data_IF_857901216274
#
_entry.id   IF_857901216274
#
_cell.length_a   1.000
_cell.length_b   1.000
_cell.length_c   1.000
_cell.angle_alpha   90.00
_cell.angle_beta   90.00
_cell.angle_gamma   90.00
#
_symmetry.space_group_name_H-M   'P 1'
#
loop_
_entity.id
_entity.type
_entity.pdbx_description
1 polymer ?
#
# COMPACT_ATOMS: atom_id res chain seq x y z
N UNK A 1 -20.97 36.10 4.58
CA UNK A 1 -21.67 35.41 5.26
C UNK A 1 -21.56 36.39 6.97
N UNK A 2 -22.30 36.71 7.60
CA UNK A 2 -22.11 36.83 9.23
C UNK A 2 -20.75 35.63 9.83
N UNK A 3 -20.97 34.61 9.65
CA UNK A 3 -20.63 33.02 9.75
C UNK A 3 -18.52 33.05 9.40
N UNK A 4 -18.29 34.33 8.64
CA UNK A 4 -16.94 34.22 8.00
C UNK A 4 -15.97 35.29 8.97
N UNK A 5 -16.82 36.38 9.60
CA UNK A 5 -16.38 37.20 10.29
C UNK A 5 -16.34 36.47 11.73
N UNK A 6 -15.39 36.48 12.44
CA UNK A 6 -15.31 36.29 14.03
C UNK A 6 -16.19 37.70 14.58
N UNK A 7 -15.52 39.13 14.14
CA UNK A 7 -15.81 39.77 15.05
C UNK A 7 -17.59 40.34 15.10
N UNK A 8 -18.41 39.50 13.30
CA UNK A 8 -19.66 39.43 13.58
C UNK A 8 -20.42 38.94 14.24
N UNK A 9 -19.95 37.84 14.68
CA UNK A 9 -20.43 36.93 15.46
C UNK A 9 -20.51 37.22 16.71
N UNK A 10 -19.78 37.53 17.09
CA UNK A 10 -18.84 38.37 18.52
C UNK A 10 -20.34 39.03 18.77
N UNK A 11 -20.84 40.24 17.97
CA UNK A 11 -21.92 41.36 18.18
C UNK A 11 -23.32 40.64 18.21
N UNK A 12 -23.48 38.92 18.19
CA UNK A 12 -24.65 38.67 18.65
C UNK A 12 -24.72 38.18 19.87
N UNK A 13 -26.22 38.72 20.57
CA UNK A 13 -25.92 38.31 22.39
C UNK A 13 -26.13 37.18 22.63
N UNK A 14 -25.28 36.59 23.43
CA UNK A 14 -25.10 35.43 23.94
C UNK A 14 -23.71 34.39 23.16
N UNK A 15 -22.98 35.05 22.27
CA UNK A 15 -21.64 34.49 21.87
C UNK A 15 -20.37 35.21 22.08
N UNK A 16 -19.70 34.66 22.79
CA UNK A 16 -18.40 34.88 23.46
C UNK A 16 -17.22 35.43 22.49
N UNK A 17 -16.28 35.61 22.09
CA UNK A 17 -15.41 35.92 21.32
C UNK A 17 -14.95 34.71 20.79
N UNK A 18 -14.76 33.58 21.90
CA UNK A 18 -13.79 32.69 22.05
C UNK A 18 -15.01 31.89 21.46
N UNK A 19 -16.04 31.71 20.98
CA UNK A 19 -17.21 31.01 20.61
C UNK A 19 -17.57 31.26 19.38
N UNK A 20 -17.49 32.50 18.81
CA UNK A 20 -17.25 33.41 17.86
C UNK A 20 -16.59 32.54 16.45
N UNK A 21 -14.99 32.90 17.52
CA UNK A 21 -13.70 31.95 16.71
C UNK A 21 -14.09 30.52 16.07
N UNK A 22 -14.16 29.89 17.21
CA UNK A 22 -14.77 28.63 17.19
C UNK A 22 -15.79 27.96 16.04
N UNK A 23 -17.17 29.10 15.76
CA UNK A 23 -17.85 28.91 15.08
C UNK A 23 -17.53 28.80 13.94
N UNK A 24 -16.85 30.44 13.75
CA UNK A 24 -16.33 31.06 11.84
C UNK A 24 -14.90 29.95 11.76
N UNK A 25 -14.24 29.32 12.44
CA UNK A 25 -13.12 28.28 12.29
C UNK A 25 -14.36 26.79 11.82
N UNK A 26 -14.71 26.92 12.54
CA UNK A 26 -15.74 25.21 11.89
C UNK A 26 -16.78 25.17 10.67
N UNK A 27 -17.59 26.20 10.52
CA UNK A 27 -17.71 27.30 9.24
C UNK A 27 -16.68 27.09 8.00
N UNK A 28 -15.36 27.62 8.29
CA UNK A 28 -14.78 27.99 7.23
C UNK A 28 -13.89 26.36 6.50
N UNK A 29 -14.01 25.40 7.98
CA UNK A 29 -13.25 23.99 7.32
C UNK A 29 -14.59 22.95 6.58
N UNK A 30 -15.75 23.58 7.22
CA UNK A 30 -16.80 22.40 6.51
C UNK A 30 -17.05 23.58 4.64
N UNK A 31 -16.48 24.66 4.76
CA UNK A 31 -16.83 25.03 3.61
C UNK A 31 -15.51 24.55 2.60
N UNK A 32 -14.56 24.80 3.08
CA UNK A 32 -13.26 24.33 2.65
C UNK A 32 -13.65 22.52 1.76
N UNK A 33 -14.18 21.88 2.57
CA UNK A 33 -14.49 20.26 2.67
C UNK A 33 -16.03 20.48 1.48
N UNK A 34 -16.55 21.37 1.02
CA UNK A 34 -17.99 21.51 0.67
C UNK A 34 -16.65 21.83 -0.69
N UNK A 35 -15.87 23.00 -0.95
CA UNK A 35 -15.30 23.49 -2.21
C UNK A 35 -14.75 21.84 -2.57
N UNK A 36 -14.20 21.21 -1.99
CA UNK A 36 -13.39 20.11 -2.12
C UNK A 36 -14.36 18.98 -2.93
N UNK A 37 -14.95 18.89 -2.05
CA UNK A 37 -16.40 17.80 -2.75
C UNK A 37 -16.86 18.35 -3.85
N UNK A 38 -16.93 19.29 -4.28
CA UNK A 38 -17.66 20.22 -5.77
C UNK A 38 -17.33 20.03 -6.56
N UNK A 39 -15.20 20.09 -6.31
CA UNK A 39 -14.29 20.51 -7.54
C UNK A 39 -13.86 18.89 -7.63
N UNK A 40 -14.52 17.61 -6.53
CA UNK A 40 -14.05 16.04 -7.33
C UNK A 40 -15.05 15.37 -7.45
N UNK A 41 -16.47 16.13 -7.18
CA UNK A 41 -17.65 14.91 -7.95
C UNK A 41 -17.64 15.39 -9.64
N UNK A 42 -16.87 15.99 -10.02
CA UNK A 42 -16.64 16.37 -11.65
C UNK A 42 -16.39 15.08 -12.08
N UNK A 43 -15.43 14.35 -11.01
CA UNK A 43 -14.46 13.15 -11.21
C UNK A 43 -14.99 11.82 -11.01
N UNK A 44 -16.47 11.77 -10.44
CA UNK A 44 -17.15 10.52 -10.15
C UNK A 44 -16.34 10.06 -8.62
N UNK A 45 -15.85 10.89 -8.02
CA UNK A 45 -15.51 10.37 -6.79
C UNK A 45 -16.16 10.35 -5.72
N UNK A 46 -16.32 9.01 -4.82
CA UNK A 46 -17.12 8.86 -3.81
C UNK A 46 -17.00 10.23 -3.01
N UNK A 47 -17.94 10.52 -2.04
CA UNK A 47 -18.31 11.21 -0.95
C UNK A 47 -16.83 10.45 -0.01
N UNK A 48 -16.71 9.08 0.33
CA UNK A 48 -15.48 8.79 1.17
C UNK A 48 -14.18 8.76 1.13
N UNK A 49 -13.92 8.83 -0.40
CA UNK A 49 -12.62 8.95 -1.56
C UNK A 49 -12.42 10.13 -1.18
N UNK A 50 -13.11 11.35 -1.37
CA UNK A 50 -13.11 12.97 -1.41
C UNK A 50 -12.72 13.13 0.39
N UNK A 51 -13.74 12.67 1.81
CA UNK A 51 -13.02 12.36 2.96
C UNK A 51 -11.49 12.00 3.16
N UNK A 52 -11.24 10.92 2.77
CA UNK A 52 -9.90 10.23 2.89
C UNK A 52 -9.13 11.21 2.19
N UNK A 53 -8.92 11.79 0.94
CA UNK A 53 -8.15 12.33 0.60
C UNK A 53 -8.10 13.89 1.56
N UNK A 54 -9.04 14.69 1.87
CA UNK A 54 -9.40 15.73 2.64
C UNK A 54 -8.79 15.14 4.35
N UNK A 55 -8.96 14.24 4.58
CA UNK A 55 -8.38 13.71 6.10
C UNK A 55 -6.47 13.89 6.04
N UNK A 56 -6.04 13.09 4.66
CA UNK A 56 -4.45 13.55 4.76
C UNK A 56 -4.19 15.11 4.56
N UNK A 57 -4.93 15.75 3.67
CA UNK A 57 -4.33 17.35 3.07
C UNK A 57 -4.96 18.41 3.33
N UNK A 58 -5.91 18.18 4.31
CA UNK A 58 -7.24 19.55 4.72
C UNK A 58 -7.28 20.27 3.86
N UNK A 59 -7.44 22.02 4.19
CA UNK A 59 -7.45 22.70 3.36
C UNK A 59 -6.92 22.90 1.89
N UNK A 60 -5.85 22.11 2.26
CA UNK A 60 -4.63 22.33 0.83
C UNK A 60 -5.10 21.09 0.00
N UNK A 61 -5.71 20.41 -0.02
CA UNK A 61 -6.35 19.24 -0.99
C UNK A 61 -6.89 19.75 -2.12
N UNK A 62 -7.66 20.92 -2.68
CA UNK A 62 -7.71 21.42 -4.04
C UNK A 62 -6.53 21.74 -4.46
N UNK A 63 -5.34 22.55 -4.06
CA UNK A 63 -4.02 22.76 -4.60
C UNK A 63 -3.20 21.82 -5.49
N UNK A 64 -3.51 20.87 -3.75
CA UNK A 64 -2.58 19.63 -4.50
C UNK A 64 -3.07 18.43 -5.70
N UNK A 65 -4.26 18.59 -5.16
CA UNK A 65 -4.84 17.67 -6.76
C UNK A 65 -4.65 18.97 -7.78
N UNK A 66 -4.83 19.83 -7.90
CA UNK A 66 -4.73 20.77 -8.99
C UNK A 66 -2.93 20.85 -9.88
N UNK A 67 -1.89 20.36 -8.98
CA UNK A 67 -0.34 20.33 -9.11
C UNK A 67 -0.61 18.55 -9.92
N UNK A 68 -1.07 18.22 -8.67
CA UNK A 68 -0.76 16.48 -9.21
C UNK A 68 -1.99 15.54 -8.74
N UNK A 69 -3.02 15.36 -9.45
CA UNK A 69 -3.49 14.59 -8.63
C UNK A 69 -3.13 13.12 -8.67
N UNK A 70 -2.36 12.62 -9.47
CA UNK A 70 -2.46 11.05 -9.27
C UNK A 70 -1.84 10.97 -7.62
N UNK A 71 -1.76 11.69 -6.82
CA UNK A 71 -1.36 11.64 -5.16
C UNK A 71 -2.60 10.62 -4.89
N UNK A 72 -3.65 11.13 -5.36
CA UNK A 72 -5.19 10.12 -4.91
C UNK A 72 -4.88 9.01 -5.12
N UNK A 73 -4.26 8.28 -5.95
CA UNK A 73 -4.01 6.58 -5.84
C UNK A 73 -3.12 6.54 -4.61
N UNK A 74 -2.48 7.12 -4.33
CA UNK A 74 -1.72 6.96 -3.67
C UNK A 74 -2.53 6.52 -1.82
N UNK A 75 -3.65 7.23 -1.47
CA UNK A 75 -4.23 7.51 -0.36
C UNK A 75 -5.53 6.68 -0.87
N UNK A 76 -6.13 6.09 -1.98
CA UNK A 76 -7.59 5.63 -2.45
C UNK A 76 -6.87 4.98 -2.62
N UNK A 77 -7.79 3.42 -2.20
CA UNK A 77 -7.15 1.69 -2.41
C UNK A 77 -8.02 1.42 -3.71
N UNK A 78 -9.74 2.10 -3.86
CA UNK A 78 -10.36 1.73 -4.87
C UNK A 78 -10.75 2.46 -5.40
N UNK A 79 -9.79 3.34 -6.34
CA UNK A 79 -10.20 4.02 -7.17
C UNK A 79 -9.38 3.83 -9.02
N UNK A 80 -10.04 3.75 -9.70
CA UNK A 80 -9.44 3.51 -11.19
C UNK A 80 -8.06 4.95 -11.55
N UNK A 81 -7.01 4.21 -12.31
CA UNK A 81 -6.34 5.17 -12.67
C UNK A 81 -7.05 6.06 -13.52
N UNK A 82 -7.93 5.90 -14.87
CA UNK A 82 -8.77 6.43 -15.62
C UNK A 82 -9.74 7.46 -15.03
N UNK A 83 -10.17 7.27 -13.62
CA UNK A 83 -10.60 8.34 -12.94
C UNK A 83 -10.03 9.61 -12.74
N UNK A 84 -8.88 9.27 -12.16
CA UNK A 84 -7.83 10.19 -12.12
C UNK A 84 -6.90 10.87 -13.19
N UNK A 85 -6.52 10.10 -14.22
CA UNK A 85 -5.56 10.57 -15.22
C UNK A 85 -6.93 11.72 -16.18
N UNK A 86 -8.13 11.70 -16.12
CA UNK A 86 -9.38 12.67 -16.90
C UNK A 86 -9.02 14.21 -15.93
N UNK A 87 -8.57 13.95 -14.68
CA UNK A 87 -8.46 15.25 -13.63
C UNK A 87 -6.97 15.52 -14.36
N UNK A 88 -6.16 15.14 -14.45
CA UNK A 88 -4.67 15.21 -14.94
C UNK A 88 -4.24 15.81 -16.29
N UNK A 89 -5.11 15.28 -17.15
CA UNK A 89 -5.32 16.03 -18.43
C UNK A 89 -6.07 17.03 -18.54
N UNK A 90 -6.92 17.45 -17.55
CA UNK A 90 -7.96 18.53 -17.60
C UNK A 90 -7.36 19.38 -16.97
N UNK A 91 -6.09 19.64 -16.00
CA UNK A 91 -5.74 19.94 -15.56
C UNK A 91 -4.47 20.93 -15.92
N UNK A 92 -4.09 20.23 -17.44
CA UNK A 92 -2.98 20.29 -18.53
C UNK A 92 -1.98 19.52 -18.57
N UNK A 93 -1.90 18.81 -18.19
CA UNK A 93 -0.75 17.32 -17.76
C UNK A 93 -0.45 16.63 -19.51
N UNK A 94 0.97 16.66 -19.76
CA UNK A 94 0.38 16.47 -21.30
C UNK A 94 0.50 14.82 -21.31
N UNK A 95 0.00 13.92 -22.39
CA UNK A 95 -0.40 12.31 -22.39
C UNK A 95 0.67 11.82 -22.26
N UNK A 96 2.33 12.19 -22.84
CA UNK A 96 3.36 11.87 -22.83
C UNK A 96 4.33 12.27 -21.62
N UNK A 97 3.51 12.87 -20.88
CA UNK A 97 4.23 13.87 -19.32
C UNK A 97 5.16 12.30 -18.92
N UNK A 98 6.20 12.29 -18.31
CA UNK A 98 6.97 11.52 -17.07
C UNK A 98 6.31 11.54 -15.92
N UNK A 99 5.51 12.47 -15.29
CA UNK A 99 4.90 12.29 -14.12
C UNK A 99 3.40 11.80 -14.42
N UNK A 100 3.05 11.62 -15.37
CA UNK A 100 1.92 10.46 -15.65
C UNK A 100 2.17 9.32 -15.87
N UNK A 101 3.25 8.83 -16.86
CA UNK A 101 3.62 7.37 -17.08
C UNK A 101 4.81 7.05 -15.84
N UNK A 102 4.95 7.74 -15.16
CA UNK A 102 5.58 7.27 -13.93
C UNK A 102 4.13 7.00 -12.43
N UNK A 103 3.09 7.73 -12.79
CA UNK A 103 2.34 7.35 -12.18
C UNK A 103 1.28 6.21 -12.44
N UNK A 104 0.96 5.46 -13.79
CA UNK A 104 0.74 5.06 -14.23
C UNK A 104 1.46 3.28 -13.98
N UNK A 105 2.86 3.67 -13.68
CA UNK A 105 3.30 2.55 -13.57
C UNK A 105 3.55 2.20 -11.80
N UNK A 106 3.43 3.04 -11.57
CA UNK A 106 3.16 2.46 -9.86
C UNK A 106 1.97 2.22 -9.43
N UNK A 107 0.82 2.81 -10.43
CA UNK A 107 -0.43 2.07 -9.67
C UNK A 107 -0.63 0.56 -10.26
N UNK A 108 0.10 0.43 -11.64
CA UNK A 108 -0.08 -0.87 -11.65
C UNK A 108 1.04 -2.16 -10.68
N UNK A 109 2.08 -1.64 -10.37
CA UNK A 109 2.54 -2.26 -9.67
C UNK A 109 1.75 -1.86 -7.94
N UNK A 110 1.23 -0.85 -7.36
CA UNK A 110 0.00 -0.98 -6.12
C UNK A 110 -0.76 -2.31 -6.48
N UNK A 111 -1.44 -2.09 -7.73
CA UNK A 111 -2.46 -3.33 -7.69
C UNK A 111 -1.74 -4.49 -7.81
N UNK A 112 -0.70 -5.22 -8.49
CA UNK A 112 0.00 -6.29 -8.52
C UNK A 112 0.08 -6.63 -7.07
N UNK A 113 1.18 -5.95 -6.13
CA UNK A 113 1.00 -5.60 -4.91
C UNK A 113 -0.17 -6.12 -4.21
N UNK A 114 -1.04 -5.58 -4.33
CA UNK A 114 -2.61 -6.00 -3.36
C UNK A 114 -3.41 -6.91 -3.92
N UNK A 115 -2.78 -7.97 -4.82
CA UNK A 115 -2.80 -9.04 -5.55
C UNK A 115 -2.33 -10.55 -5.31
N UNK A 116 -0.67 -9.82 -3.97
CA UNK A 116 -0.04 -10.60 -3.55
C UNK A 116 1.37 -11.12 -4.10
N UNK A 117 1.23 -10.24 -5.46
CA UNK A 117 2.70 -10.16 -6.51
C UNK A 117 3.85 -9.42 -5.79
N UNK A 118 5.10 -10.20 -5.31
CA UNK A 118 5.99 -9.70 -5.17
C UNK A 118 7.14 -9.25 -6.64
N UNK A 119 6.69 -9.36 -7.46
CA UNK A 119 7.36 -8.98 -9.12
C UNK A 119 5.92 -9.07 -9.95
N UNK A 120 6.41 -8.28 -10.57
CA UNK A 120 5.86 -8.72 -11.93
C UNK A 120 6.82 -8.79 -13.37
N UNK A 121 6.06 -9.68 -14.36
CA UNK A 121 6.88 -9.41 -16.00
C UNK A 121 7.07 -8.20 -16.34
N UNK A 122 8.27 -7.93 -16.88
CA UNK A 122 8.02 -6.69 -17.93
C UNK A 122 7.56 -6.54 -18.86
N UNK A 123 7.20 -7.67 -19.70
CA UNK A 123 6.43 -7.11 -20.68
C UNK A 123 4.69 -7.35 -20.40
N UNK A 124 4.23 -7.88 -19.19
CA UNK A 124 2.90 -7.59 -18.97
C UNK A 124 2.97 -6.15 -18.54
N UNK A 125 3.51 -6.02 -17.83
CA UNK A 125 4.06 -4.53 -16.84
C UNK A 125 3.49 -3.09 -18.38
N UNK A 126 4.74 -3.64 -19.14
CA UNK A 126 4.45 -2.70 -19.96
C UNK A 126 3.52 -2.99 -21.09
N UNK A 127 2.59 -3.82 -21.27
CA UNK A 127 1.68 -4.04 -22.10
C UNK A 127 0.12 -3.61 -21.52
N UNK A 128 0.21 -3.73 -19.66
CA UNK A 128 -0.67 -2.80 -18.77
C UNK A 128 -1.07 -1.40 -18.62
N UNK A 129 0.43 -0.91 -18.96
CA UNK A 129 0.45 0.52 -19.30
C UNK A 129 0.31 1.17 -20.02
N UNK A 130 0.72 0.52 -21.52
CA UNK A 130 0.02 0.80 -22.50
C UNK A 130 -1.22 0.85 -22.72
N UNK A 131 -1.98 -0.03 -22.07
CA UNK A 131 -3.67 0.10 -22.38
C UNK A 131 -3.95 1.13 -21.37
N UNK A 132 -3.55 1.35 -20.48
CA UNK A 132 -3.97 2.90 -19.75
C UNK A 132 -3.96 3.65 -20.01
N UNK A 133 -2.67 4.10 -20.78
CA UNK A 133 -2.28 5.34 -20.94
C UNK A 133 -2.44 5.82 -22.80
N UNK A 134 -2.49 4.76 -23.43
CA UNK A 134 -2.70 4.80 -24.84
C UNK A 134 -0.84 5.35 -25.53
N UNK A 135 -0.10 5.03 -25.01
CA UNK A 135 1.14 5.41 -25.06
C UNK A 135 1.92 4.59 -25.65
N UNK A 136 3.41 5.29 -26.62
CA UNK A 136 4.17 3.83 -27.06
C UNK A 136 5.15 3.50 -26.50
N UNK A 137 5.58 1.78 -26.50
CA UNK A 137 6.40 1.18 -25.76
C UNK A 137 7.78 2.17 -25.46
N UNK A 138 7.77 2.87 -26.10
CA UNK A 138 9.39 3.35 -25.70
C UNK A 138 9.16 4.39 -24.68
N UNK A 139 8.27 5.07 -24.94
CA UNK A 139 7.70 5.62 -23.73
C UNK A 139 7.50 5.34 -22.31
N UNK A 140 7.07 4.22 -22.44
CA UNK A 140 6.68 3.62 -20.49
C UNK A 140 8.39 2.98 -20.23
N UNK A 141 9.15 2.19 -21.46
CA UNK A 141 10.38 1.72 -21.31
C UNK A 141 11.12 2.74 -20.50
N UNK A 142 11.06 3.88 -20.82
CA UNK A 142 11.85 5.44 -20.34
C UNK A 142 11.43 5.09 -18.43
N UNK A 143 10.10 5.57 -18.72
CA UNK A 143 9.80 6.15 -17.39
C UNK A 143 9.71 4.84 -16.20
N UNK A 144 9.79 3.18 -16.82
CA UNK A 144 10.49 2.55 -16.18
C UNK A 144 11.87 2.66 -15.30
N UNK A 145 12.47 3.28 -16.33
CA UNK A 145 13.86 3.01 -16.20
C UNK A 145 14.69 4.57 -15.31
N UNK A 146 13.51 5.51 -15.30
CA UNK A 146 13.48 7.10 -14.42
C UNK A 146 13.15 6.50 -13.18
N UNK A 147 12.39 5.55 -12.80
CA UNK A 147 11.77 4.59 -11.86
C UNK A 147 12.26 3.89 -10.90
N UNK A 148 13.36 3.18 -11.67
CA UNK A 148 14.52 2.61 -11.42
C UNK A 148 15.90 3.05 -11.08
N UNK A 149 16.40 4.14 -11.84
CA UNK A 149 16.88 5.43 -11.46
C UNK A 149 16.74 5.98 -9.85
N UNK A 150 15.48 5.95 -9.66
CA UNK A 150 15.21 7.00 -8.83
C UNK A 150 14.83 5.63 -7.02
N UNK A 151 15.21 4.46 -7.58
CA UNK A 151 15.17 3.22 -6.55
C UNK A 151 14.07 3.42 -6.01
N UNK A 152 12.74 3.23 -7.38
CA UNK A 152 11.43 2.68 -6.86
C UNK A 152 11.12 1.58 -7.08
N UNK A 153 11.90 1.22 -8.09
CA UNK A 153 11.74 -0.66 -9.22
C UNK A 153 13.35 -1.07 -9.13
N UNK A 154 12.82 -2.48 -8.98
CA UNK A 154 14.10 -3.46 -8.82
C UNK A 154 13.91 -3.93 -10.50
N UNK A 155 14.72 -3.93 -11.18
CA UNK A 155 14.97 -4.47 -12.62
C UNK A 155 15.36 -5.87 -12.47
N UNK A 156 15.05 -6.87 -12.94
CA UNK A 156 15.94 -8.53 -12.54
C UNK A 156 15.88 -8.92 -13.93
N UNK A 157 16.40 -8.68 -15.10
CA UNK A 157 15.78 -9.59 -16.63
C UNK A 157 14.57 -9.08 -17.06
N UNK A 158 14.50 -10.01 -16.78
CA UNK A 158 12.74 -9.88 -17.10
C UNK A 158 11.57 -9.26 -15.92
N UNK A 159 12.04 -9.58 -14.89
CA UNK A 159 10.89 -9.00 -13.74
C UNK A 159 11.31 -7.60 -13.44
N UNK A 160 10.23 -6.76 -12.69
CA UNK A 160 10.53 -5.92 -12.61
C UNK A 160 9.31 -5.67 -11.26
N UNK A 161 9.85 -5.48 -9.76
CA UNK A 161 9.68 -5.17 -8.33
C UNK A 161 9.40 -3.90 -7.92
N UNK A 162 8.99 -3.98 -6.92
CA UNK A 162 9.18 -2.28 -5.63
C UNK A 162 10.46 -2.65 -5.24
N UNK A 163 11.25 -1.91 -5.40
CA UNK A 163 12.47 -1.65 -4.95
C UNK A 163 12.71 -2.11 -3.43
N UNK A 164 11.53 -1.89 -2.15
CA UNK A 164 11.23 -2.29 -0.97
C UNK A 164 11.18 -3.89 -0.70
N UNK A 165 10.22 -4.20 -1.53
CA UNK A 165 9.75 -5.87 -1.80
C UNK A 165 10.94 -6.42 -2.24
N UNK A 166 11.87 -6.26 -2.91
CA UNK A 166 12.92 -6.93 -3.33
C UNK A 166 13.98 -7.13 -2.24
N UNK A 167 14.55 -5.64 -2.06
CA UNK A 167 15.22 -5.84 -0.59
C UNK A 167 14.56 -6.50 0.51
N UNK A 168 13.35 -6.32 0.60
CA UNK A 168 12.98 -7.17 1.71
C UNK A 168 12.91 -8.88 1.33
N UNK A 169 12.80 -9.17 0.50
CA UNK A 169 12.77 -10.80 -0.12
C UNK A 169 14.38 -11.29 -0.01
N UNK A 170 15.79 -9.91 -0.24
CA UNK A 170 16.85 -10.56 0.00
C UNK A 170 17.36 -10.38 1.69
N UNK A 171 16.50 -10.20 2.28
CA UNK A 171 16.78 -9.71 3.83
C UNK A 171 16.26 -11.08 4.45
N UNK A 172 14.52 -11.64 4.08
CA UNK A 172 14.58 -12.39 4.24
C UNK A 172 15.54 -14.10 4.28
N UNK A 173 15.71 -13.79 2.88
CA UNK A 173 16.72 -15.20 2.22
C UNK A 173 18.03 -15.37 3.16
N UNK A 174 18.66 -13.80 3.44
CA UNK A 174 19.84 -13.94 4.10
C UNK A 174 19.52 -14.16 5.41
N UNK A 175 18.22 -13.89 6.63
CA UNK A 175 18.04 -14.48 7.58
C UNK A 175 17.53 -15.52 7.82
N UNK A 176 16.99 -16.36 6.89
CA UNK A 176 17.09 -17.55 6.55
C UNK A 176 18.24 -18.66 6.84
N UNK A 177 19.21 -18.13 5.66
CA UNK A 177 20.29 -19.44 5.69
C UNK A 177 21.24 -18.78 6.93
N UNK A 178 21.53 -17.94 7.77
CA UNK A 178 21.81 -17.35 8.63
C UNK A 178 21.41 -18.25 10.30
N UNK A 179 19.97 -18.13 10.08
CA UNK A 179 18.89 -19.00 10.55
C UNK A 179 19.69 -20.63 10.89
N UNK A 180 19.57 -21.30 9.26
CA UNK A 180 20.04 -22.48 8.93
C UNK A 180 21.42 -22.97 9.45
N UNK A 181 22.18 -22.21 9.20
CA UNK A 181 23.52 -22.30 9.30
C UNK A 181 23.97 -21.93 10.74
N UNK A 182 22.99 -21.70 11.81
CA UNK A 182 23.46 -21.69 12.76
C UNK A 182 23.54 -22.87 13.99
N UNK A 183 24.75 -22.81 15.08
CA UNK A 183 24.78 -23.95 15.63
C UNK A 183 24.03 -24.56 16.83
N UNK A 184 23.22 -25.53 16.26
CA UNK A 184 22.24 -26.10 17.07
C UNK A 184 23.07 -26.98 18.51
N UNK A 185 22.11 -26.84 19.45
CA UNK A 185 22.44 -27.66 20.67
C UNK A 185 22.00 -29.14 20.49
N UNK A 186 22.43 -29.94 20.43
CA UNK A 186 21.79 -31.30 20.09
C UNK A 186 21.03 -31.99 21.17
N UNK A 187 19.69 -32.25 21.35
CA UNK A 187 19.38 -32.72 22.46
C UNK A 187 19.67 -34.05 22.25
N UNK A 188 20.19 -35.10 23.58
CA UNK A 188 20.53 -36.32 23.45
C UNK A 188 19.05 -37.18 23.69
N UNK A 189 18.74 -38.39 23.12
CA UNK A 189 17.76 -39.32 23.73
C UNK A 189 16.72 -38.69 23.52
N UNK A 190 16.07 -38.06 22.45
CA UNK A 190 15.22 -37.48 22.10
C UNK A 190 13.74 -38.28 21.95
N UNK A 191 14.27 -39.57 21.29
CA UNK A 191 13.22 -40.72 21.48
C UNK A 191 12.63 -40.89 22.65
N UNK A 192 13.42 -41.20 23.57
CA UNK A 192 13.30 -41.82 24.68
C UNK A 192 12.16 -40.44 25.87
N UNK A 193 12.61 -39.32 25.41
CA UNK A 193 11.89 -38.72 26.10
C UNK A 193 10.21 -38.14 25.21
N UNK A 194 10.11 -38.43 24.03
CA UNK A 194 9.15 -38.64 23.48
C UNK A 194 8.26 -39.59 24.15
N UNK A 195 8.51 -40.84 24.27
CA UNK A 195 7.76 -41.85 24.59
C UNK A 195 7.74 -41.78 26.40
N UNK A 196 8.35 -40.49 26.95
CA UNK A 196 7.77 -40.20 28.62
C UNK A 196 6.61 -39.42 28.21
N UNK A 197 6.60 -38.44 27.78
CA UNK A 197 6.00 -37.31 27.64
C UNK A 197 4.39 -38.08 26.90
N UNK A 198 4.66 -38.90 26.37
CA UNK A 198 3.22 -39.51 25.56
C UNK A 198 2.65 -40.33 26.49
N UNK A 199 3.39 -40.63 27.48
CA UNK A 199 2.87 -41.59 28.46
C UNK A 199 2.37 -40.27 29.95
N UNK A 200 3.07 -40.06 30.10
CA UNK A 200 2.57 -38.83 31.12
C UNK A 200 1.50 -38.10 30.77
N UNK A 201 1.55 -37.89 29.59
CA UNK A 201 0.20 -36.81 28.80
C UNK A 201 -0.83 -37.76 28.44
N UNK A 202 -0.65 -39.12 28.39
CA UNK A 202 -1.57 -39.85 27.92
C UNK A 202 -2.27 -39.54 26.39
N UNK A 203 -1.41 -39.46 25.43
CA UNK A 203 -1.37 -39.02 24.31
C UNK A 203 -0.90 -39.91 23.14
N UNK A 204 -1.53 -40.33 22.18
CA UNK A 204 -0.79 -41.07 21.03
C UNK A 204 -0.22 -40.34 19.97
N UNK A 205 0.68 -39.86 19.74
CA UNK A 205 1.30 -39.16 18.06
C UNK A 205 1.57 -40.10 17.39
N UNK A 206 0.74 -39.55 15.98
CA UNK A 206 1.12 -40.05 15.07
C UNK A 206 2.51 -39.99 14.28
N UNK A 207 3.20 -41.15 13.38
CA UNK A 207 4.61 -41.01 12.97
C UNK A 207 4.88 -39.57 12.06
N UNK A 208 3.84 -38.76 11.56
CA UNK A 208 4.17 -37.67 10.99
C UNK A 208 4.32 -36.70 12.09
N UNK A 209 3.75 -36.30 13.33
CA UNK A 209 4.00 -35.44 14.36
C UNK A 209 4.97 -35.92 14.93
N UNK A 210 5.81 -37.24 15.09
CA UNK A 210 7.39 -37.70 15.73
C UNK A 210 7.96 -37.11 15.09
N UNK A 211 7.87 -37.33 13.96
CA UNK A 211 9.06 -36.41 12.53
C UNK A 211 8.88 -35.19 12.52
N UNK A 212 8.05 -34.08 12.93
CA UNK A 212 8.04 -33.06 13.12
C UNK A 212 8.61 -32.79 14.47
N UNK A 213 8.54 -33.45 15.49
CA UNK A 213 9.27 -32.77 16.78
C UNK A 213 10.45 -33.00 16.19
N UNK A 214 11.26 -34.34 15.55
CA UNK A 214 12.46 -34.52 15.69
C UNK A 214 13.01 -33.89 14.56
N UNK A 215 12.58 -33.26 13.24
CA UNK A 215 12.89 -32.30 12.33
C UNK A 215 13.09 -30.79 13.04
N UNK A 216 12.38 -30.65 14.11
CA UNK A 216 12.52 -29.20 14.56
C UNK A 216 13.65 -29.03 15.83
N UNK A 217 14.24 -30.77 16.14
CA UNK A 217 14.71 -30.53 17.32
C UNK A 217 16.41 -30.92 16.69
N UNK A 218 16.40 -31.01 15.24
CA UNK A 218 17.40 -31.44 14.70
C UNK A 218 17.96 -30.53 13.99
N UNK A 219 17.18 -29.40 13.15
CA UNK A 219 17.19 -28.33 12.32
C UNK A 219 16.82 -27.35 12.92
N UNK A 220 17.85 -25.86 12.31
CA UNK A 220 17.03 -24.63 13.29
C UNK A 220 16.09 -23.76 12.60
N UNK A 221 15.57 -24.21 11.36
CA UNK A 221 14.69 -23.99 10.43
C UNK A 221 13.66 -25.12 10.38
N UNK A 222 12.46 -25.22 10.47
CA UNK A 222 11.57 -26.48 10.38
C UNK A 222 10.01 -26.16 9.84
N UNK A 223 9.97 -26.47 8.77
CA UNK A 223 8.57 -26.00 8.30
C UNK A 223 7.48 -27.26 8.39
N UNK A 224 6.41 -26.70 9.16
CA UNK A 224 5.59 -28.10 9.66
C UNK A 224 4.19 -27.07 8.84
N UNK A 225 3.83 -28.10 8.01
CA UNK A 225 2.50 -27.79 7.53
C UNK A 225 1.43 -28.64 7.45
N UNK A 226 0.59 -28.22 8.13
CA UNK A 226 -0.78 -29.10 8.13
C UNK A 226 -1.99 -28.56 7.91
N UNK A 227 -3.02 -29.10 6.93
CA UNK A 227 -4.39 -28.86 6.68
C UNK A 227 -5.82 -28.85 8.01
N UNK A 228 -6.61 -28.64 8.08
CA UNK A 228 -7.74 -28.57 9.41
C UNK A 228 -8.11 -29.96 9.13
N UNK A 229 -7.36 -30.96 10.23
CA UNK A 229 -8.07 -31.82 9.82
C UNK A 229 -10.05 -31.65 10.47
N UNK A 230 -10.87 -32.38 9.72
CA UNK A 230 -11.81 -32.33 9.76
C UNK A 230 -12.42 -33.31 11.31
N UNK A 231 -12.91 -33.17 11.99
CA UNK A 231 -13.69 -33.36 13.49
C UNK A 231 -13.66 -35.15 13.21
#
# INVERSE_FOLDING_TARGET
MIYESPEKLAQVQGISKNKANEISQEYREKREFFNILEYLKKYNLSIENVTQVYNEYGVNTVEIIKNNPYVILDIVSRIGFSEIDNIAVENGISLNSLERLEASIKYAMKIAEQNGHTYVKKNNLVDFVISLTGVEEEYVLHAINELSMKRYLNIEEERISLESLSIAELEIATKLEVLKNAKIKKIKNVLDKIIEIESEENIALTTEQRTAIISALENNVTIITGGPRNR
#
